data_IF_180585718343
#
_entry.id   IF_180585718343
#
_cell.length_a   1.000
_cell.length_b   1.000
_cell.length_c   1.000
_cell.angle_alpha   90.00
_cell.angle_beta   90.00
_cell.angle_gamma   90.00
#
_symmetry.space_group_name_H-M   'P 1'
#
loop_
_entity.id
_entity.type
_entity.pdbx_description
1 polymer ?
#
# COMPACT_ATOMS: atom_id res chain seq x y z
N UNK A 1 -11.40 -8.74 -11.56
CA UNK A 1 -11.51 -8.67 -10.30
C UNK A 1 -12.41 -7.72 -9.70
N UNK A 2 -14.05 -7.71 -9.55
CA UNK A 2 -14.90 -6.81 -9.19
C UNK A 2 -14.97 -6.57 -7.49
N UNK A 3 -15.81 -5.21 -6.66
CA UNK A 3 -15.97 -5.40 -5.57
C UNK A 3 -15.13 -6.54 -4.37
N UNK A 4 -14.01 -5.59 -4.47
CA UNK A 4 -12.70 -6.34 -3.67
C UNK A 4 -13.20 -5.33 -2.50
N UNK A 5 -13.16 -5.70 -1.33
CA UNK A 5 -13.22 -5.13 -0.23
C UNK A 5 -11.43 -4.82 0.36
N UNK A 6 -11.77 -3.14 0.03
CA UNK A 6 -10.49 -2.74 0.79
C UNK A 6 -10.23 -1.96 1.37
N UNK A 7 -9.17 -2.44 3.05
CA UNK A 7 -8.95 -1.87 4.48
C UNK A 7 -7.95 -0.60 3.51
N UNK A 8 -7.56 0.42 4.88
CA UNK A 8 -7.03 1.35 4.61
C UNK A 8 -6.74 1.79 6.02
N UNK A 9 -5.56 0.98 6.29
CA UNK A 9 -5.17 1.91 7.79
C UNK A 9 -4.51 3.66 7.42
N UNK A 10 -5.10 4.21 8.30
CA UNK A 10 -4.29 5.84 7.85
C UNK A 10 -5.27 6.47 6.81
N UNK A 11 -6.51 5.54 6.36
CA UNK A 11 -6.80 6.37 5.33
C UNK A 11 -7.82 7.90 5.52
N UNK A 12 -7.37 8.20 6.66
CA UNK A 12 -7.99 9.79 6.88
C UNK A 12 -7.43 10.84 6.42
N UNK A 13 -6.95 11.00 5.63
CA UNK A 13 -5.25 11.78 5.38
C UNK A 13 -4.31 11.44 4.58
N UNK A 14 -3.86 12.70 3.99
CA UNK A 14 -2.56 12.09 2.88
C UNK A 14 -3.16 11.37 1.66
N UNK A 15 -1.61 10.56 1.53
CA UNK A 15 -2.00 8.89 0.18
C UNK A 15 -2.96 8.32 0.36
N UNK A 16 -3.44 7.81 2.21
CA UNK A 16 -4.22 7.04 2.46
C UNK A 16 -5.48 7.78 2.03
N UNK A 17 -6.05 9.01 2.31
CA UNK A 17 -7.36 9.10 1.73
C UNK A 17 -7.52 9.13 -0.13
N UNK A 18 -6.11 9.71 -0.46
CA UNK A 18 -5.86 9.87 -1.84
C UNK A 18 -6.57 8.58 -2.51
N UNK A 19 -5.67 7.24 -2.34
CA UNK A 19 -5.94 6.05 -2.57
C UNK A 19 -7.84 5.35 -2.31
N UNK A 20 -7.98 5.67 -1.42
CA UNK A 20 -9.21 5.84 -0.47
C UNK A 20 -10.55 6.08 -1.58
N UNK A 21 -10.18 7.21 -2.27
CA UNK A 21 -11.10 7.93 -2.94
C UNK A 21 -10.51 7.28 -4.60
N UNK A 22 -9.62 6.59 -4.85
CA UNK A 22 -9.06 5.82 -6.06
C UNK A 22 -9.80 4.72 -6.19
N UNK A 23 -9.56 3.91 -4.71
CA UNK A 23 -10.39 2.76 -5.18
C UNK A 23 -12.39 2.53 -4.98
N UNK A 24 -12.80 3.34 -4.35
CA UNK A 24 -14.04 3.91 -4.13
C UNK A 24 -14.66 3.81 -5.71
N UNK A 25 -13.99 5.06 -6.59
CA UNK A 25 -13.90 4.79 -8.39
C UNK A 25 -13.81 4.20 -8.89
N UNK A 26 -13.13 3.38 -8.69
CA UNK A 26 -13.19 1.56 -9.59
C UNK A 26 -13.81 1.05 -9.20
N UNK A 27 -14.50 1.15 -8.37
CA UNK A 27 -16.03 0.64 -7.61
C UNK A 27 -15.68 -0.62 -6.87
N UNK A 28 -14.43 -0.29 -6.02
CA UNK A 28 -14.30 -1.40 -4.87
C UNK A 28 -14.61 -1.09 -3.40
N UNK A 29 -15.35 -1.13 -2.15
CA UNK A 29 -15.40 -1.05 -1.70
C UNK A 29 -14.48 -0.76 -0.74
N UNK A 30 -14.41 0.22 0.21
CA UNK A 30 -13.09 0.79 0.64
C UNK A 30 -13.34 0.95 2.27
N UNK A 31 -12.93 0.16 3.48
CA UNK A 31 -13.27 0.70 4.86
C UNK A 31 -11.82 1.35 5.68
N UNK A 32 -12.48 2.32 6.10
CA UNK A 32 -11.15 2.94 6.61
C UNK A 32 -10.59 2.94 8.44
N UNK A 33 -9.50 3.00 8.55
CA UNK A 33 -9.50 2.67 10.26
C UNK A 33 -8.45 4.13 10.32
N UNK A 34 -8.64 4.91 11.62
CA UNK A 34 -7.70 6.09 11.70
C UNK A 34 -8.32 6.35 13.36
N UNK A 35 -7.45 7.26 13.68
CA UNK A 35 -7.45 7.74 15.06
C UNK A 35 -9.41 7.67 15.55
N UNK A 36 -9.64 8.64 14.09
CA UNK A 36 -11.26 9.49 14.26
C UNK A 36 -12.11 8.29 13.62
N UNK A 37 -11.77 7.02 13.66
CA UNK A 37 -13.27 5.95 13.12
C UNK A 37 -13.45 4.96 14.30
N UNK A 38 -14.74 4.67 13.78
CA UNK A 38 -15.63 3.36 14.68
C UNK A 38 -14.51 2.36 14.42
N UNK A 39 -14.01 2.15 13.12
CA UNK A 39 -13.70 0.89 13.01
C UNK A 39 -12.23 0.82 13.63
N UNK A 40 -11.80 -0.61 14.18
CA UNK A 40 -10.97 -1.09 14.44
C UNK A 40 -10.27 -1.68 13.47
N UNK A 41 -8.81 -2.48 13.46
CA UNK A 41 -7.57 -2.93 12.77
C UNK A 41 -8.44 -3.90 12.79
N UNK A 42 -8.57 -5.17 13.75
CA UNK A 42 -8.93 -6.46 13.61
C UNK A 42 -10.44 -6.79 13.02
N UNK A 43 -11.37 -5.94 12.87
CA UNK A 43 -12.60 -5.85 11.85
C UNK A 43 -12.19 -5.53 10.97
N UNK A 44 -11.12 -4.58 9.86
CA UNK A 44 -11.36 -4.25 8.97
C UNK A 44 -9.93 -5.72 8.20
N UNK A 45 -9.21 -5.95 8.77
CA UNK A 45 -8.45 -7.03 8.47
C UNK A 45 -9.10 -8.17 8.47
N UNK A 46 -9.92 -8.69 9.11
CA UNK A 46 -10.62 -9.85 9.04
C UNK A 46 -11.69 -9.80 7.69
N UNK A 47 -11.91 -8.74 7.69
CA UNK A 47 -13.20 -8.38 6.38
C UNK A 47 -12.72 -7.94 5.31
N UNK A 48 -11.50 -7.05 4.80
CA UNK A 48 -10.26 -6.73 3.68
C UNK A 48 -9.72 -8.07 3.38
N UNK A 49 -10.12 -8.45 1.93
CA UNK A 49 -8.84 -9.23 1.44
C UNK A 49 -7.33 -8.62 1.17
N UNK A 50 -7.96 -7.23 0.71
CA UNK A 50 -6.49 -6.20 0.89
C UNK A 50 -6.90 -5.10 2.16
N UNK A 51 -5.29 -5.11 2.38
CA UNK A 51 -5.25 -3.93 3.22
C UNK A 51 -4.19 -3.23 2.99
N UNK A 52 -4.06 -2.32 3.05
CA UNK A 52 -3.09 -0.71 2.83
C UNK A 52 -2.75 -0.58 4.48
N UNK A 53 -1.59 -0.17 5.12
CA UNK A 53 -1.10 0.50 5.11
C UNK A 53 -0.19 2.00 4.70
N UNK A 54 -1.02 2.76 5.24
CA UNK A 54 -0.73 4.64 5.33
C UNK A 54 -0.53 5.41 6.42
N UNK A 55 0.14 5.45 7.46
CA UNK A 55 0.28 5.82 8.42
C UNK A 55 2.13 6.81 8.25
N UNK A 56 1.81 7.83 9.12
CA UNK A 56 3.05 7.94 8.80
C UNK A 56 4.38 7.26 9.25
N UNK A 57 5.45 8.01 8.92
CA UNK A 57 6.59 6.71 8.32
C UNK A 57 6.94 6.14 9.69
N UNK A 58 7.48 6.75 10.79
CA UNK A 58 7.63 6.62 12.21
C UNK A 58 6.50 5.67 12.75
N UNK A 59 5.51 5.35 12.65
CA UNK A 59 4.73 4.42 12.78
C UNK A 59 4.21 3.35 12.33
N UNK A 60 4.92 3.15 11.07
CA UNK A 60 4.76 1.88 9.84
C UNK A 60 4.93 0.56 10.05
N UNK A 61 6.08 0.64 10.85
CA UNK A 61 6.13 -1.04 11.23
C UNK A 61 5.61 -1.03 12.21
N UNK A 62 5.58 -0.71 13.18
CA UNK A 62 4.84 -0.93 14.60
C UNK A 62 2.97 -1.16 13.78
N UNK A 63 2.60 -0.48 13.10
CA UNK A 63 1.08 -0.78 12.38
C UNK A 63 1.33 -2.11 11.77
N UNK A 64 2.00 -2.17 10.67
CA UNK A 64 2.34 -3.54 10.33
C UNK A 64 2.29 -4.52 11.03
N UNK A 65 3.23 -4.47 12.47
CA UNK A 65 3.25 -5.55 13.35
C UNK A 65 2.04 -6.03 13.63
N UNK A 66 0.95 -5.26 14.13
CA UNK A 66 -0.26 -5.50 14.50
C UNK A 66 -1.46 -5.44 13.85
N UNK A 67 -0.88 -5.24 12.87
CA UNK A 67 -1.92 -5.86 11.27
C UNK A 67 -1.69 -7.24 11.01
N UNK A 68 0.17 -7.72 10.78
CA UNK A 68 0.24 -9.02 10.22
C UNK A 68 -0.64 -9.39 10.69
N UNK A 69 -0.54 -10.44 11.84
CA UNK A 69 -1.34 -11.38 12.38
C UNK A 69 -2.44 -11.73 12.14
N UNK A 70 -2.66 -11.02 11.96
CA UNK A 70 -4.82 -10.90 11.69
C UNK A 70 -4.57 -11.30 9.91
N UNK A 71 -3.67 -10.94 9.06
CA UNK A 71 -3.91 -11.33 8.02
C UNK A 71 -3.99 -12.86 7.10
N UNK A 72 -5.02 -12.79 5.88
CA UNK A 72 -4.54 -15.04 5.55
C UNK A 72 -3.92 -15.01 4.35
N UNK A 73 -3.59 -15.83 4.34
CA UNK A 73 -2.51 -16.21 3.67
C UNK A 73 -2.99 -15.96 2.14
N UNK A 74 -4.46 -15.79 1.54
CA UNK A 74 -4.52 -15.27 0.73
C UNK A 74 -4.99 -14.05 0.09
N UNK A 75 -4.65 -13.05 1.18
CA UNK A 75 -4.97 -11.75 1.63
C UNK A 75 -3.80 -11.20 0.55
N UNK A 76 -3.66 -9.54 0.88
CA UNK A 76 -2.79 -9.03 0.12
C UNK A 76 -2.24 -7.96 1.11
N UNK A 77 -0.98 -7.74 2.08
CA UNK A 77 -0.83 -6.57 3.00
C UNK A 77 0.68 -5.75 1.98
N UNK A 78 -0.21 -4.39 2.28
CA UNK A 78 1.10 -3.81 1.33
C UNK A 78 0.76 -2.54 2.07
N UNK A 79 1.63 -1.08 1.89
CA UNK A 79 1.74 0.33 2.35
C UNK A 79 2.11 1.27 0.94
N UNK A 80 1.95 2.14 1.70
CA UNK A 80 2.37 3.43 0.68
C UNK A 80 3.71 4.24 1.21
N UNK A 81 4.80 3.78 1.98
CA UNK A 81 5.77 4.42 2.36
C UNK A 81 6.85 4.82 1.38
N UNK A 82 7.42 5.78 1.75
CA UNK A 82 8.55 6.13 0.52
C UNK A 82 9.88 5.37 0.74
N UNK A 83 9.96 4.51 2.05
CA UNK A 83 10.83 4.19 2.49
C UNK A 83 10.30 2.08 2.39
N UNK A 84 10.79 0.84 1.60
CA UNK A 84 11.05 -0.18 1.53
C UNK A 84 11.22 -1.28 1.95
N UNK A 85 12.43 -0.64 2.51
CA UNK A 85 13.13 -1.91 3.37
C UNK A 85 12.58 -2.16 4.68
N UNK A 86 12.77 -1.81 5.94
CA UNK A 86 11.99 -1.58 6.73
C UNK A 86 10.15 -2.12 6.76
N UNK A 87 9.58 -1.18 5.94
CA UNK A 87 8.07 -1.72 6.29
C UNK A 87 8.18 -3.18 5.31
N UNK A 88 8.45 -3.48 4.31
CA UNK A 88 8.84 -4.77 3.39
C UNK A 88 9.03 -5.98 4.66
N UNK A 89 10.52 -6.05 5.37
CA UNK A 89 10.53 -6.93 6.69
C UNK A 89 10.04 -7.19 7.64
N UNK A 90 9.13 -6.11 8.15
CA UNK A 90 7.84 -6.15 8.90
C UNK A 90 7.01 -6.79 8.50
N UNK A 91 6.54 -6.61 7.47
CA UNK A 91 5.02 -7.10 6.40
C UNK A 91 5.82 -8.60 6.23
N UNK A 92 6.49 -9.03 6.32
CA UNK A 92 7.66 -10.92 6.03
C UNK A 92 7.46 -11.46 7.24
N UNK A 93 7.78 -10.64 8.05
CA UNK A 93 7.81 -11.06 9.36
C UNK A 93 6.75 -11.59 10.13
N UNK A 94 5.73 -10.65 10.07
CA UNK A 94 4.36 -10.63 10.68
C UNK A 94 3.13 -11.08 9.99
N UNK A 95 3.60 -11.49 8.90
CA UNK A 95 2.10 -12.30 8.07
C UNK A 95 2.43 -12.90 7.54
N UNK A 96 1.26 -13.67 7.07
CA UNK A 96 1.21 -14.68 6.30
C UNK A 96 1.30 -15.06 4.62
N UNK A 97 0.53 -13.59 4.64
CA UNK A 97 -0.39 -13.23 3.59
C UNK A 97 0.69 -12.76 2.14
N UNK A 98 0.23 -12.39 0.90
CA UNK A 98 1.07 -11.76 -0.05
C UNK A 98 1.47 -10.33 0.17
N UNK A 99 2.32 -9.92 -0.01
CA UNK A 99 3.64 -8.78 0.73
C UNK A 99 3.83 -7.91 -0.91
N UNK A 100 3.15 -7.12 -0.94
CA UNK A 100 4.13 -6.23 -2.19
C UNK A 100 4.00 -4.69 -1.41
N UNK A 101 5.28 -4.07 -1.57
CA UNK A 101 5.44 -2.62 -1.15
C UNK A 101 5.31 -1.58 -2.68
N UNK A 102 4.49 -0.64 -1.95
CA UNK A 102 3.93 0.67 -2.91
C UNK A 102 4.77 1.69 -2.45
N UNK A 103 5.10 2.56 -3.61
CA UNK A 103 5.58 3.76 -3.10
C UNK A 103 5.04 4.79 -4.59
N UNK A 104 3.76 5.03 -4.02
CA UNK A 104 3.65 6.30 -5.22
C UNK A 104 4.39 7.64 -5.48
N UNK A 105 5.01 8.19 -6.84
CA UNK A 105 6.39 8.86 -6.68
C UNK A 105 5.36 10.24 -6.99
N UNK A 106 4.18 10.48 -6.29
CA UNK A 106 3.53 11.68 -6.77
C UNK A 106 2.95 12.12 -4.88
N UNK A 107 2.16 13.24 -4.90
CA UNK A 107 1.72 13.63 -3.58
C UNK A 107 0.16 13.41 -3.83
N UNK A 108 -0.58 14.02 -2.61
CA UNK A 108 -1.69 14.11 -2.17
C UNK A 108 -2.65 15.09 -3.14
N UNK A 109 -1.93 15.49 -3.97
CA UNK A 109 -2.62 17.00 -4.48
C UNK A 109 -2.45 17.08 -6.02
N UNK A 110 -2.39 15.63 -6.31
CA UNK A 110 -2.40 14.89 -7.59
C UNK A 110 -4.19 14.96 -7.74
N UNK A 111 -4.33 15.48 -9.11
CA UNK A 111 -5.72 14.97 -9.37
C UNK A 111 -6.30 13.92 -9.90
N UNK A 112 -5.44 13.07 -10.59
CA UNK A 112 -5.55 11.48 -11.07
C UNK A 112 -4.03 11.11 -10.95
N UNK A 113 -3.94 9.74 -11.26
CA UNK A 113 -2.86 8.69 -11.19
C UNK A 113 -2.15 8.55 -12.66
N UNK A 114 -2.90 9.29 -13.59
CA UNK A 114 -2.55 9.27 -15.01
C UNK A 114 -1.42 9.99 -15.23
N UNK A 115 -0.36 9.65 -16.22
CA UNK A 115 1.67 10.04 -16.06
C UNK A 115 1.99 9.60 -14.58
N UNK A 116 1.63 9.48 -13.47
CA UNK A 116 2.44 9.42 -12.46
C UNK A 116 3.15 8.05 -12.22
N UNK A 117 4.46 7.65 -11.74
CA UNK A 117 5.32 6.64 -11.20
C UNK A 117 4.84 5.96 -10.07
N UNK A 118 4.55 4.63 -9.99
CA UNK A 118 4.47 4.13 -8.63
C UNK A 118 5.10 2.76 -8.56
N UNK A 119 5.88 2.98 -7.62
CA UNK A 119 7.44 1.64 -7.47
C UNK A 119 6.72 1.30 -6.28
N UNK A 120 6.79 -0.27 -7.78
CA UNK A 120 5.86 -1.76 -6.67
C UNK A 120 7.22 -2.63 -6.45
N UNK A 121 7.34 -3.24 -5.21
CA UNK A 121 7.89 -3.86 -4.96
C UNK A 121 7.29 -5.56 -4.23
N UNK A 122 7.18 -6.58 -5.60
CA UNK A 122 6.68 -7.68 -4.73
C UNK A 122 7.31 -8.70 -4.14
N UNK A 123 7.32 -9.34 -3.44
CA UNK A 123 8.22 -10.18 -2.12
C UNK A 123 7.71 -11.34 -2.16
N UNK A 124 6.60 -10.84 -1.88
CA UNK A 124 5.80 -12.83 -2.09
C UNK A 124 4.38 -12.51 -2.22
N UNK A 125 4.52 -12.82 -3.61
CA UNK A 125 3.45 -11.99 -4.76
C UNK A 125 2.88 -13.25 -5.86
N UNK A 126 1.47 -13.32 -5.57
CA UNK A 126 1.09 -14.47 -6.72
C UNK A 126 -0.27 -14.15 -7.33
N UNK A 127 -1.28 -13.95 -6.93
CA UNK A 127 -2.40 -13.52 -7.83
C UNK A 127 -2.90 -11.58 -7.99
N UNK A 128 -2.28 -11.42 -6.58
CA UNK A 128 -2.52 -9.75 -6.07
C UNK A 128 -1.60 -9.13 -7.11
N UNK A 129 -0.78 -9.14 -7.56
CA UNK A 129 0.24 -8.35 -8.33
C UNK A 129 -0.54 -7.84 -9.62
N UNK A 130 -0.80 -9.30 -10.24
CA UNK A 130 -1.19 -8.71 -11.74
C UNK A 130 -2.40 -7.83 -11.60
N UNK A 131 -3.66 -8.23 -10.46
CA UNK A 131 -4.93 -7.40 -10.04
C UNK A 131 -4.54 -5.68 -9.79
N UNK A 132 -3.32 -5.65 -8.64
CA UNK A 132 -2.47 -4.39 -8.80
C UNK A 132 -1.99 -3.80 -9.76
N UNK A 133 -1.29 -4.05 -10.60
CA UNK A 133 -0.69 -3.81 -11.70
C UNK A 133 -1.36 -3.26 -12.96
N UNK A 134 -2.99 -4.31 -13.04
CA UNK A 134 -3.65 -4.04 -14.44
C UNK A 134 -4.51 -2.45 -13.50
N UNK A 135 -5.13 -2.47 -12.74
CA UNK A 135 -5.77 -1.41 -11.92
C UNK A 135 -5.52 -0.28 -12.00
N UNK A 136 -4.02 -0.15 -11.46
CA UNK A 136 -2.98 1.22 -11.85
C UNK A 136 -2.56 1.35 -13.20
N UNK A 137 -2.30 0.39 -13.97
CA UNK A 137 -2.05 0.70 -15.53
C UNK A 137 -3.19 1.07 -16.32
N UNK A 138 -4.22 0.51 -15.88
CA UNK A 138 -5.67 1.41 -16.70
C UNK A 138 -5.74 2.53 -16.48
N UNK A 139 -5.78 2.98 -15.47
CA UNK A 139 -5.69 4.15 -15.27
C UNK A 139 -4.58 5.43 -15.52
N UNK A 140 -3.73 4.70 -16.34
CA UNK A 140 -2.79 5.55 -16.50
C UNK A 140 -1.16 5.52 -15.80
N UNK A 141 -1.29 5.05 -14.60
CA UNK A 141 0.09 4.85 -13.81
C UNK A 141 1.13 3.81 -14.78
N UNK A 142 2.29 5.03 -14.42
CA UNK A 142 3.35 4.27 -14.90
C UNK A 142 4.16 3.32 -13.74
N UNK A 143 4.81 1.96 -14.04
CA UNK A 143 4.84 1.40 -13.04
C UNK A 143 6.69 1.00 -13.15
N UNK A 144 6.82 1.18 -12.21
CA UNK A 144 8.35 0.57 -11.69
C UNK A 144 8.30 -0.88 -10.91
N UNK A 145 8.51 -1.33 -11.52
CA UNK A 145 8.91 -2.83 -10.73
C UNK A 145 10.38 -3.42 -10.54
N UNK A 146 9.92 -3.30 -8.82
CA UNK A 146 11.67 -3.46 -8.32
C UNK A 146 12.21 -4.24 -7.16
N UNK A 147 13.22 -4.38 -6.38
CA UNK A 147 13.19 -4.69 -5.08
C UNK A 147 13.16 -3.77 -4.60
N UNK A 148 13.01 -4.03 -2.56
CA UNK A 148 12.86 -3.23 -1.62
C UNK A 148 14.57 -2.91 -1.78
N UNK A 149 15.60 -3.38 -2.23
CA UNK A 149 16.96 -3.22 -1.77
C UNK A 149 17.28 -1.99 -2.99
N UNK A 150 16.79 -2.48 -4.05
CA UNK A 150 17.38 -1.46 -5.23
C UNK A 150 16.17 0.05 -5.01
N UNK A 151 15.48 -0.26 -4.28
CA UNK A 151 14.34 1.14 -4.32
C UNK A 151 14.95 2.30 -3.19
N UNK A 152 15.67 1.23 -2.63
CA UNK A 152 16.28 2.22 -1.20
C UNK A 152 17.68 2.68 -2.06
N UNK A 153 18.27 1.96 -2.35
CA UNK A 153 19.55 2.70 -3.22
C UNK A 153 19.09 3.81 -4.57
N UNK A 154 18.36 3.76 -5.16
CA UNK A 154 17.94 4.66 -5.67
C UNK A 154 16.85 5.84 -5.09
N UNK A 155 16.33 5.59 -4.13
CA UNK A 155 15.99 6.73 -3.42
C UNK A 155 17.54 7.84 -2.82
N UNK A 156 18.10 6.59 -1.89
CA UNK A 156 19.31 7.46 -1.50
C UNK A 156 20.19 8.40 -2.66
N UNK A 157 19.88 7.87 -3.62
CA UNK A 157 20.90 8.76 -4.56
C UNK A 157 20.06 9.88 -5.05
N UNK A 158 18.64 10.14 -5.09
CA UNK A 158 17.54 10.83 -5.16
C UNK A 158 17.95 11.86 -4.04
N UNK A 159 18.18 11.84 -3.22
CA UNK A 159 18.54 12.76 -2.10
C UNK A 159 19.71 13.28 -1.71
N UNK A 160 20.68 12.35 -2.33
CA UNK A 160 21.94 13.11 -2.83
C UNK A 160 22.18 14.21 -3.73
N UNK A 161 21.50 13.65 -5.04
CA UNK A 161 21.31 14.71 -6.02
C UNK A 161 20.54 15.77 -5.84
N UNK A 162 18.88 16.15 -4.82
CA UNK A 162 18.68 17.14 -4.44
C UNK A 162 19.33 18.13 -3.35
N UNK A 163 20.36 17.68 -2.90
CA UNK A 163 20.72 18.34 -1.73
C UNK A 163 22.37 19.11 -2.32
#
# INVERSE_FOLDING_TARGET
>A
MKNIEIGIIGGTGGMGKWFADFFKEEGHPVFVAGRKTGMDIPTIVKRCPVVIVSVPISSTCEVIERVGPYMKKESLLTDLTSLKGEPVRSMLKSSVSEIIGLHPLFGPAADSIAGHKIAICPVRAEKWLDWLKDILTKNGADIIETTPERHEELMALVQVLNH
#
